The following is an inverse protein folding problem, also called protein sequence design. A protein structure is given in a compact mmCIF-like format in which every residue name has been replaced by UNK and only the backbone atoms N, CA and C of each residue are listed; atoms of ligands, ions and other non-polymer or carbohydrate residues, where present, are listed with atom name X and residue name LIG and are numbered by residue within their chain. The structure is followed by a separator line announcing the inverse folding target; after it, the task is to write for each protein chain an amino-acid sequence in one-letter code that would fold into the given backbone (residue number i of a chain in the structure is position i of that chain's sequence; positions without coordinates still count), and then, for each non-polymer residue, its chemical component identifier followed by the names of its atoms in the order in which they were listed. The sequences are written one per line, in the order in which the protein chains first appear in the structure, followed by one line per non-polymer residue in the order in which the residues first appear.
data_IF_810250768840
#
_entry.id   IF_810250768840
#
_cell.length_a   1.000
_cell.length_b   1.000
_cell.length_c   1.000
_cell.angle_alpha   90.00
_cell.angle_beta   90.00
_cell.angle_gamma   90.00
#
_symmetry.space_group_name_H-M   'P 1'
#
loop_
_entity.id
_entity.type
_entity.pdbx_description
1 polymer ?
#
# COMPACT_ATOMS: atom_id res chain seq x y z
N UNK A 1 1.42 10.85 -24.90
CA UNK A 1 1.65 10.90 -23.53
C UNK A 1 0.63 10.92 -22.65
N UNK A 2 -0.17 12.02 -22.68
CA UNK A 2 -1.11 12.40 -21.60
C UNK A 2 -2.12 11.21 -20.99
N UNK A 3 -2.63 10.56 -22.09
CA UNK A 3 -3.33 9.45 -21.78
C UNK A 3 -2.58 8.35 -21.00
N UNK A 4 -1.00 8.21 -20.95
CA UNK A 4 -0.56 7.42 -20.61
C UNK A 4 0.32 7.82 -18.89
N UNK A 5 0.49 9.21 -18.92
CA UNK A 5 0.44 9.95 -17.48
C UNK A 5 -0.67 9.69 -16.58
N UNK A 6 -2.14 9.96 -17.30
CA UNK A 6 -3.77 9.53 -16.79
C UNK A 6 -3.70 7.92 -16.28
N UNK A 7 -3.10 7.53 -16.83
CA UNK A 7 -3.03 6.05 -16.68
C UNK A 7 -2.40 5.66 -15.17
N UNK A 8 -1.35 6.16 -15.21
CA UNK A 8 -0.14 5.96 -14.32
C UNK A 8 -0.81 6.36 -12.77
N UNK A 9 -1.46 7.86 -13.03
CA UNK A 9 -1.27 8.32 -11.97
C UNK A 9 -2.64 7.71 -11.62
N UNK A 10 -3.71 7.04 -12.10
CA UNK A 10 -4.99 6.35 -11.72
C UNK A 10 -4.40 4.61 -10.89
N UNK A 11 -3.12 4.40 -11.44
CA UNK A 11 -2.33 3.59 -10.69
C UNK A 11 -1.97 3.54 -9.23
N UNK A 12 -1.31 4.15 -9.23
CA UNK A 12 -0.49 5.02 -7.94
C UNK A 12 -1.95 4.95 -7.19
N UNK A 13 -2.83 6.32 -7.40
CA UNK A 13 -4.02 6.70 -6.62
C UNK A 13 -4.49 5.41 -6.29
N UNK A 14 -5.09 4.38 -7.11
CA UNK A 14 -5.61 3.09 -6.73
C UNK A 14 -4.53 2.53 -5.80
N UNK A 15 -3.07 2.32 -5.56
CA UNK A 15 -2.53 1.66 -5.16
C UNK A 15 -2.62 2.38 -3.33
N UNK A 16 -2.25 3.84 -3.45
CA UNK A 16 -2.63 4.41 -2.35
C UNK A 16 -3.72 3.84 -1.33
N UNK A 17 -5.17 3.84 -2.14
CA UNK A 17 -6.28 3.68 -1.68
C UNK A 17 -6.47 2.15 -1.21
N UNK A 18 -5.69 1.10 -1.96
CA UNK A 18 -5.75 -0.50 -1.58
C UNK A 18 -4.47 -0.48 -0.23
N UNK A 19 -3.33 0.02 -0.09
CA UNK A 19 -3.07 0.57 0.91
C UNK A 19 -3.44 0.69 2.43
N UNK A 20 -3.99 2.20 1.97
CA UNK A 20 -5.02 2.71 2.96
C UNK A 20 -6.12 1.51 3.26
N UNK A 21 -6.73 0.55 3.03
CA UNK A 21 -8.08 0.13 3.02
C UNK A 21 -6.89 -1.19 4.16
N UNK A 22 -5.90 -1.98 3.49
CA UNK A 22 -5.49 -2.90 3.82
C UNK A 22 -4.66 -2.67 5.54
N UNK A 23 -4.56 -1.18 5.71
CA UNK A 23 -4.25 -0.47 7.16
C UNK A 23 -5.74 -1.10 7.87
N UNK A 24 -6.59 0.29 7.49
CA UNK A 24 -7.82 -0.15 7.98
C UNK A 24 -8.50 -1.11 8.16
N UNK A 25 -8.21 -2.44 7.56
CA UNK A 25 -8.88 -3.60 7.93
C UNK A 25 -7.58 -4.14 8.93
N UNK A 26 -6.41 -3.82 8.79
CA UNK A 26 -5.41 -4.58 10.01
C UNK A 26 -5.68 -3.61 11.29
N UNK A 27 -5.83 -2.68 11.82
CA UNK A 27 -6.84 -1.82 12.20
C UNK A 27 -7.69 -2.87 12.91
N UNK A 28 -8.53 -2.47 12.05
CA UNK A 28 -10.04 -3.81 12.76
C UNK A 28 -9.95 -4.77 13.18
N UNK A 29 -9.19 -5.29 12.39
CA UNK A 29 -8.41 -7.05 12.94
C UNK A 29 -8.40 -6.79 14.53
N UNK A 30 -7.41 -5.94 15.07
CA UNK A 30 -6.74 -5.69 16.37
C UNK A 30 -7.62 -4.63 17.71
N UNK A 31 -8.71 -4.38 16.97
CA UNK A 31 -9.44 -4.12 17.67
C UNK A 31 -10.83 -5.06 17.81
N UNK A 32 -11.06 -6.06 17.50
CA UNK A 32 -11.48 -6.85 17.20
C UNK A 32 -10.95 -7.92 18.05
N UNK A 33 -9.69 -8.25 17.87
CA UNK A 33 -8.56 -9.33 18.48
C UNK A 33 -8.32 -9.18 20.05
N UNK A 34 -8.05 -7.76 20.15
CA UNK A 34 -7.61 -7.15 21.79
C UNK A 34 -8.48 -7.53 22.48
N UNK A 35 -9.53 -6.96 22.83
CA UNK A 35 -10.66 -7.74 23.82
C UNK A 35 -11.17 -8.75 23.95
N UNK A 36 -11.13 -9.73 22.78
CA UNK A 36 -11.06 -11.06 22.96
C UNK A 36 -9.66 -11.75 24.12
N UNK A 37 -8.65 -11.38 23.83
CA UNK A 37 -7.66 -11.59 24.74
C UNK A 37 -8.10 -11.36 26.41
N UNK A 38 -8.21 -10.29 26.19
CA UNK A 38 -8.68 -9.88 27.72
C UNK A 38 -9.73 -10.40 28.12
N UNK A 39 -11.19 -10.96 27.85
CA UNK A 39 -12.04 -11.85 27.88
C UNK A 39 -11.54 -13.46 28.37
N UNK A 40 -10.40 -13.52 28.02
CA UNK A 40 -9.65 -14.88 27.90
C UNK A 40 -9.91 -16.06 27.04
N UNK A 41 -10.10 -15.49 25.91
CA UNK A 41 -10.19 -16.00 24.76
C UNK A 41 -8.95 -15.79 24.14
N UNK A 42 -7.35 -16.31 24.00
CA UNK A 42 -6.36 -16.23 23.51
C UNK A 42 -6.47 -16.60 21.84
N UNK A 43 -7.27 -17.56 21.72
CA UNK A 43 -7.33 -18.03 20.52
C UNK A 43 -7.64 -17.29 19.39
N UNK A 44 -8.06 -16.37 19.44
CA UNK A 44 -8.42 -14.85 18.33
C UNK A 44 -7.82 -13.87 18.50
N UNK A 45 -7.10 -13.72 19.16
CA UNK A 45 -5.91 -12.72 19.21
C UNK A 45 -4.63 -13.19 18.87
N UNK A 46 -4.25 -14.62 19.52
CA UNK A 46 -2.71 -15.04 18.52
C UNK A 46 -3.61 -15.20 16.72
N UNK A 47 -4.52 -15.24 16.32
CA UNK A 47 -4.40 -15.12 15.04
C UNK A 47 -4.79 -13.76 14.29
N UNK A 48 -5.40 -12.67 15.37
CA UNK A 48 -5.71 -11.41 14.98
C UNK A 48 -4.16 -10.55 14.53
N UNK A 49 -3.42 -11.07 15.39
CA UNK A 49 -2.50 -10.22 15.82
C UNK A 49 -1.03 -10.12 14.30
N UNK A 50 -0.65 -11.51 14.02
CA UNK A 50 -0.33 -12.18 12.71
C UNK A 50 -1.32 -11.04 11.85
N UNK A 51 -2.50 -11.78 11.51
CA UNK A 51 -3.54 -11.42 10.28
C UNK A 51 -3.57 -9.66 10.24
N UNK A 52 -3.45 -9.10 11.29
CA UNK A 52 -3.11 -7.70 11.36
C UNK A 52 -1.47 -7.01 10.49
N UNK A 53 -0.53 -7.82 10.92
CA UNK A 53 0.38 -7.37 10.73
C UNK A 53 0.84 -7.92 9.18
N UNK A 54 0.43 -8.97 8.99
CA UNK A 54 0.41 -9.39 7.37
C UNK A 54 -0.49 -8.17 6.69
N UNK A 55 -1.83 -7.41 7.14
CA UNK A 55 -2.29 -6.87 5.96
C UNK A 55 -1.61 -5.33 6.05
N UNK A 56 -0.64 -4.80 7.31
CA UNK A 56 -0.04 -3.83 7.53
C UNK A 56 0.95 -3.75 6.36
N UNK A 57 1.60 -5.34 6.73
CA UNK A 57 3.27 -5.25 5.50
C UNK A 57 2.86 -5.70 4.14
N UNK A 58 1.53 -5.77 4.15
CA UNK A 58 1.25 -5.93 2.31
C UNK A 58 0.86 -4.64 1.85
N UNK A 59 0.12 -3.87 3.16
CA UNK A 59 0.11 -2.09 2.41
C UNK A 59 0.72 -1.59 2.77
N UNK A 60 2.11 -1.49 3.02
CA UNK A 60 2.82 -0.58 2.99
C UNK A 60 3.89 -1.47 1.64
N UNK A 61 4.02 -2.71 1.33
CA UNK A 61 4.44 -2.99 -0.04
C UNK A 61 3.72 -2.37 -1.12
N UNK A 62 2.32 -2.25 -1.01
CA UNK A 62 1.46 -1.80 -2.68
C UNK A 62 1.59 -0.13 -1.95
N UNK A 63 2.03 0.43 -1.25
CA UNK A 63 2.37 1.53 -1.13
C UNK A 63 3.75 2.08 -1.90
N UNK A 64 4.57 1.62 -1.20
CA UNK A 64 5.95 1.52 -1.94
C UNK A 64 6.23 1.28 -3.34
N UNK A 65 5.26 0.02 -3.86
CA UNK A 65 5.32 -0.13 -5.47
C UNK A 65 4.73 1.11 -6.08
N UNK A 66 3.52 1.59 -5.93
CA UNK A 66 2.76 2.43 -5.96
C UNK A 66 4.04 3.89 -6.53
N UNK A 67 4.62 4.34 -5.37
CA UNK A 67 5.51 5.57 -5.35
C UNK A 67 6.64 4.99 -6.24
N UNK A 68 7.17 3.72 -5.97
CA UNK A 68 8.32 3.62 -6.83
C UNK A 68 7.90 3.50 -8.59
N UNK A 69 7.07 3.08 -8.69
CA UNK A 69 5.88 3.38 -10.31
C UNK A 69 6.07 4.97 -10.57
N UNK A 70 5.55 5.56 -9.62
CA UNK A 70 5.40 7.00 -10.15
C UNK A 70 6.75 7.75 -10.13
N UNK A 71 7.76 7.17 -9.50
CA UNK A 71 9.16 7.45 -9.57
C UNK A 71 10.02 7.55 -10.83
N UNK A 72 9.97 6.53 -11.03
CA UNK A 72 10.72 5.01 -12.69
C UNK A 72 9.61 6.34 -13.40
N UNK A 73 8.39 6.32 -13.64
CA UNK A 73 8.01 7.02 -14.71
C UNK A 73 8.54 8.55 -14.41
N UNK A 74 8.89 9.22 -13.83
CA UNK A 74 8.98 10.62 -13.55
C UNK A 74 10.57 10.76 -14.30
N UNK A 75 11.19 9.57 -13.93
CA UNK A 75 12.71 9.44 -14.57
C UNK A 75 12.66 9.50 -16.02
N UNK A 76 12.07 8.56 -16.05
CA UNK A 76 11.79 8.22 -17.97
C UNK A 76 11.61 9.26 -18.85
N UNK A 77 10.33 10.47 -18.15
CA UNK A 77 10.16 11.52 -18.94
C UNK A 77 11.06 12.56 -18.69
N UNK A 78 11.76 12.53 -17.60
CA UNK A 78 12.94 13.70 -17.67
C UNK A 78 14.20 12.99 -18.76
N UNK A 79 14.48 12.00 -18.78
CA UNK A 79 15.56 11.20 -19.49
C UNK A 79 14.83 11.68 -21.22
N UNK A 80 13.02 11.56 -21.32
CA UNK A 80 13.19 11.87 -22.62
C UNK A 80 13.13 13.81 -23.39
N UNK A 81 12.96 14.03 -22.34
CA UNK A 81 13.13 15.83 -22.33
C UNK A 81 14.49 16.36 -22.43
N UNK A 82 15.75 15.70 -22.25
CA UNK A 82 16.97 15.97 -22.45
C UNK A 82 17.57 15.76 -23.77
N UNK A 83 17.49 16.64 -24.54
CA UNK A 83 18.05 15.98 -26.05
C UNK A 83 19.56 16.76 -26.09
N UNK A 84 20.16 16.93 -25.04
CA UNK A 84 21.34 16.57 -24.58
C UNK A 84 22.77 16.20 -24.92
N UNK A 85 22.80 15.87 -26.03
CA UNK A 85 24.18 14.96 -26.29
C UNK A 85 23.72 14.00 -27.36
N UNK A 86 23.06 14.51 -28.53
CA UNK A 86 23.47 14.19 -29.91
C UNK A 86 24.19 15.15 -30.75
#
# INVERSE_FOLDING_TARGET
MKRFDDEIEKAVDRAGKAAGWLFALGVLTLVVGVPAAVGGDLAVFTVALPGAGLMFGMGVVVNLLGMHLMETWRQGRRAEQSPADR
#
